data_IF_804981426072
#
_entry.id   IF_804981426072
#
_cell.length_a   1.000
_cell.length_b   1.000
_cell.length_c   1.000
_cell.angle_alpha   90.00
_cell.angle_beta   90.00
_cell.angle_gamma   90.00
#
_symmetry.space_group_name_H-M   'P 1'
#
loop_
_entity.id
_entity.type
_entity.pdbx_description
1 polymer ?
#
# COMPACT_ATOMS: atom_id res chain seq x y z
N UNK A 1 13.82 20.20 12.60
CA UNK A 1 14.53 18.80 12.08
C UNK A 1 14.80 19.18 10.54
N UNK A 2 15.78 18.92 9.99
CA UNK A 2 15.93 19.12 8.51
C UNK A 2 16.45 17.85 8.56
N UNK A 3 15.43 17.06 7.58
CA UNK A 3 15.69 15.59 6.78
C UNK A 3 16.87 15.49 5.76
N UNK A 4 17.90 15.21 6.36
CA UNK A 4 18.87 14.95 5.11
C UNK A 4 18.15 14.58 4.13
N UNK A 5 18.04 15.26 2.70
CA UNK A 5 18.65 14.50 1.61
C UNK A 5 19.28 13.25 1.14
N UNK A 6 18.73 11.97 1.58
CA UNK A 6 19.47 10.82 1.32
C UNK A 6 19.95 10.64 -0.31
N UNK A 7 21.30 10.65 -0.76
CA UNK A 7 21.72 10.29 -2.14
C UNK A 7 20.69 9.16 -2.62
N UNK A 8 20.13 9.59 -3.77
CA UNK A 8 19.68 8.30 -4.46
C UNK A 8 21.08 7.11 -4.75
N UNK A 9 20.47 6.23 -4.27
CA UNK A 9 21.66 4.70 -4.27
C UNK A 9 21.63 4.21 -2.81
N UNK A 10 21.12 4.53 -1.86
CA UNK A 10 21.48 4.21 -0.46
C UNK A 10 19.88 3.35 -0.53
N UNK A 11 20.39 1.85 -0.65
CA UNK A 11 19.68 0.25 -0.95
C UNK A 11 18.77 0.48 0.59
N UNK A 12 18.76 1.11 1.85
CA UNK A 12 18.26 1.65 2.99
C UNK A 12 16.88 1.93 3.09
N UNK A 13 16.47 2.48 1.79
CA UNK A 13 15.37 3.39 1.94
C UNK A 13 14.23 2.52 1.14
N UNK A 14 13.28 2.20 1.83
CA UNK A 14 11.72 1.31 1.47
C UNK A 14 10.51 2.08 1.37
N UNK A 15 9.76 2.15 0.15
CA UNK A 15 8.60 2.56 0.46
C UNK A 15 7.48 1.26 0.33
N UNK A 16 6.93 1.59 1.58
CA UNK A 16 5.73 0.83 2.38
C UNK A 16 4.15 1.55 1.66
N UNK A 17 3.71 0.88 0.90
CA UNK A 17 2.50 1.50 0.08
C UNK A 17 0.94 0.39 0.73
N UNK A 18 0.11 0.88 1.08
CA UNK A 18 -1.09 0.37 1.68
C UNK A 18 -1.93 0.67 0.87
N UNK A 19 -2.94 -0.59 0.44
CA UNK A 19 -4.05 0.35 -0.86
C UNK A 19 -5.24 0.14 0.42
N UNK A 20 -6.41 1.08 -0.14
CA UNK A 20 -7.28 1.46 0.46
C UNK A 20 -7.91 2.78 -0.32
N UNK A 21 -9.54 2.90 0.07
CA UNK A 21 -10.30 4.32 0.09
C UNK A 21 -10.03 5.03 1.20
N UNK A 22 -9.96 6.42 1.19
CA UNK A 22 -10.08 7.66 2.10
C UNK A 22 -11.35 7.26 2.10
N UNK A 23 -11.90 7.84 3.49
CA UNK A 23 -13.17 7.85 4.46
C UNK A 23 -13.79 7.27 4.97
N UNK A 24 -14.45 7.78 6.04
CA UNK A 24 -14.76 7.07 7.16
C UNK A 24 -15.46 5.74 6.47
N UNK A 25 -16.69 6.21 5.66
CA UNK A 25 -17.61 5.32 5.07
C UNK A 25 -16.64 3.91 4.51
N UNK A 26 -14.71 3.99 4.59
CA UNK A 26 -14.09 2.57 3.94
C UNK A 26 -13.03 2.01 4.84
N UNK A 27 -14.01 2.64 6.17
CA UNK A 27 -12.87 2.30 7.39
C UNK A 27 -13.10 0.90 7.65
N UNK A 28 -12.30 0.06 7.78
CA UNK A 28 -12.22 -1.54 8.15
C UNK A 28 -12.90 -2.31 7.35
N UNK A 29 -13.25 -1.84 5.96
CA UNK A 29 -13.48 -2.52 4.97
C UNK A 29 -12.37 -3.66 4.40
N UNK A 30 -12.85 -4.72 3.95
CA UNK A 30 -11.94 -5.40 3.54
C UNK A 30 -10.73 -4.82 2.60
N UNK A 31 -11.25 -4.47 1.23
CA UNK A 31 -10.42 -3.37 0.73
C UNK A 31 -9.67 -2.43 1.13
N UNK A 32 -10.26 -1.90 2.27
CA UNK A 32 -8.78 -0.95 3.16
C UNK A 32 -8.09 -1.97 3.99
N UNK A 33 -7.84 -3.16 3.72
CA UNK A 33 -7.25 -3.86 5.02
C UNK A 33 -5.49 -3.49 4.69
N UNK A 34 -5.09 -3.05 3.53
CA UNK A 34 -3.81 -2.48 3.03
C UNK A 34 -3.08 -1.24 3.84
N UNK A 35 -4.22 -0.37 4.40
CA UNK A 35 -4.16 0.64 5.01
C UNK A 35 -4.41 0.57 6.11
N UNK A 36 -4.79 -0.23 7.00
CA UNK A 36 -5.11 -0.84 8.36
C UNK A 36 -3.63 -1.83 8.58
N UNK A 37 -3.44 -2.57 7.74
CA UNK A 37 -1.63 -3.10 7.93
C UNK A 37 -0.33 -2.18 8.14
N UNK A 38 -0.58 -0.84 7.10
CA UNK A 38 0.20 0.16 7.46
C UNK A 38 0.14 1.04 8.68
N UNK A 39 -0.97 1.12 9.09
CA UNK A 39 -0.93 1.79 10.18
C UNK A 39 -0.61 1.20 11.16
N UNK A 40 -0.78 -0.10 11.05
CA UNK A 40 -0.61 -0.93 12.45
C UNK A 40 0.53 -1.14 12.36
N UNK A 41 2.05 -1.46 11.07
CA UNK A 41 2.88 -0.67 11.14
C UNK A 41 3.79 0.04 11.96
N UNK A 42 2.94 1.42 11.80
CA UNK A 42 2.95 2.92 11.86
C UNK A 42 3.34 2.56 13.77
N UNK A 43 1.86 1.78 13.83
CA UNK A 43 1.80 1.80 15.29
C UNK A 43 3.17 1.23 16.17
N UNK A 44 3.75 -0.11 15.44
CA UNK A 44 4.55 -0.42 16.18
C UNK A 44 5.81 0.31 16.45
N UNK A 45 6.37 0.96 14.96
CA UNK A 45 7.42 2.25 15.07
C UNK A 45 7.32 3.63 15.61
N UNK A 46 6.30 3.44 16.53
CA UNK A 46 6.21 4.70 16.93
C UNK A 46 5.89 6.08 15.74
N UNK A 47 4.97 5.51 14.73
CA UNK A 47 5.43 6.36 13.58
C UNK A 47 3.67 7.21 13.75
N UNK A 48 2.46 6.67 13.92
CA UNK A 48 1.27 7.37 13.85
C UNK A 48 0.66 8.51 13.84
N UNK A 49 1.84 9.20 14.13
CA UNK A 49 1.82 11.01 14.71
C UNK A 49 2.61 11.27 13.87
N UNK A 50 3.10 10.92 12.93
CA UNK A 50 4.51 11.35 11.91
C UNK A 50 3.18 11.52 10.48
N UNK A 51 2.12 11.10 10.33
CA UNK A 51 1.80 11.31 8.92
C UNK A 51 1.13 12.29 8.92
N UNK A 52 1.20 12.70 7.22
CA UNK A 52 1.07 13.43 6.52
C UNK A 52 0.68 13.87 5.17
N UNK A 53 -0.69 14.27 4.99
CA UNK A 53 -0.73 14.83 3.63
C UNK A 53 0.48 15.06 3.07
N UNK A 54 0.47 13.77 1.75
CA UNK A 54 1.76 14.40 0.62
C UNK A 54 1.37 13.75 -0.30
N UNK A 55 2.00 14.26 -1.72
CA UNK A 55 2.01 13.08 -3.08
C UNK A 55 1.33 12.14 -2.86
N UNK A 56 -0.11 13.13 -2.55
CA UNK A 56 -1.54 12.38 -2.68
C UNK A 56 -1.80 11.26 -1.98
N UNK A 57 -1.03 11.13 -0.67
CA UNK A 57 -1.16 10.15 0.53
C UNK A 57 -1.23 10.59 1.64
N UNK A 58 -1.81 9.80 2.43
CA UNK A 58 -0.61 10.05 3.75
C UNK A 58 0.23 9.58 4.09
N UNK A 59 1.49 10.31 4.72
CA UNK A 59 3.00 10.02 4.30
C UNK A 59 3.54 9.77 5.40
N UNK A 60 3.87 8.91 6.43
CA UNK A 60 5.35 8.70 7.70
C UNK A 60 6.73 8.13 7.49
N UNK A 61 7.31 8.50 7.65
CA UNK A 61 8.73 8.47 7.59
C UNK A 61 9.38 8.26 9.34
N UNK A 62 9.35 6.39 8.83
CA UNK A 62 10.09 5.72 10.31
C UNK A 62 11.47 4.78 9.92
N UNK A 63 11.96 4.46 11.20
CA UNK A 63 13.25 3.67 11.09
C UNK A 63 13.14 2.08 11.38
N UNK A 64 13.44 1.35 11.10
CA UNK A 64 13.58 -0.34 11.35
C UNK A 64 14.43 -0.71 11.13
N UNK A 65 15.77 -1.16 11.61
CA UNK A 65 17.03 -1.65 11.91
C UNK A 65 17.78 -1.20 10.91
N UNK A 66 17.99 0.33 11.09
CA UNK A 66 19.05 1.30 10.21
C UNK A 66 18.40 1.64 9.06
N UNK A 67 17.49 1.01 8.63
CA UNK A 67 16.51 1.51 7.21
C UNK A 67 15.49 2.34 7.05
N UNK A 68 15.37 3.00 6.71
CA UNK A 68 14.64 4.04 6.32
C UNK A 68 12.95 3.75 5.76
N UNK A 69 11.84 3.66 6.64
CA UNK A 69 10.65 3.41 5.60
C UNK A 69 10.04 4.63 5.54
N UNK A 70 9.26 4.64 4.54
CA UNK A 70 8.47 5.82 3.88
C UNK A 70 6.92 4.87 3.74
N UNK A 71 6.02 4.82 5.21
CA UNK A 71 5.00 4.66 5.06
C UNK A 71 4.18 5.53 4.44
N UNK A 72 2.98 4.88 3.78
CA UNK A 72 1.83 5.54 2.70
C UNK A 72 0.98 4.98 2.64
N UNK A 73 0.13 5.54 2.48
CA UNK A 73 -1.92 5.18 2.37
C UNK A 73 -2.53 6.43 1.24
N UNK A 74 -2.26 6.04 0.17
CA UNK A 74 -2.55 6.78 -0.83
C UNK A 74 -4.47 7.59 -0.70
N UNK A 75 -4.57 9.03 -0.79
CA UNK A 75 -5.70 9.39 -0.83
C UNK A 75 -6.37 9.63 -1.64
N UNK A 76 -5.77 8.89 -3.27
CA UNK A 76 -6.26 8.77 -4.07
C UNK A 76 -7.81 7.75 -3.74
N UNK A 77 -8.58 7.54 -4.71
CA UNK A 77 -9.44 6.30 -4.64
C UNK A 77 -9.13 5.69 -5.01
N UNK A 78 -8.99 4.31 -4.97
CA UNK A 78 -8.92 2.87 -5.42
C UNK A 78 -8.13 2.76 -6.75
N UNK A 79 -8.54 3.17 -7.46
CA UNK A 79 -8.69 3.12 -9.35
C UNK A 79 -7.51 4.28 -9.02
N UNK A 80 -7.08 4.91 -8.89
CA UNK A 80 -6.00 6.11 -9.05
C UNK A 80 -4.75 6.00 -8.17
N UNK A 81 -4.62 5.15 -7.46
CA UNK A 81 -3.53 4.48 -6.35
C UNK A 81 -2.24 4.52 -7.31
N UNK A 82 -1.97 4.41 -8.30
CA UNK A 82 -0.64 4.48 -9.53
C UNK A 82 -0.22 5.77 -9.31
N UNK A 83 -1.29 7.31 -9.53
CA UNK A 83 -0.60 8.20 -9.48
C UNK A 83 0.19 8.56 -8.30
N UNK A 84 -0.76 8.32 -6.94
CA UNK A 84 0.35 8.18 -5.46
C UNK A 84 1.40 7.85 -5.88
N UNK A 85 1.56 6.38 -5.85
CA UNK A 85 2.79 5.53 -5.89
C UNK A 85 3.85 6.14 -7.12
N UNK A 86 3.60 6.65 -8.33
CA UNK A 86 4.52 7.48 -9.04
C UNK A 86 5.12 8.31 -8.62
N UNK A 87 4.25 9.29 -7.76
CA UNK A 87 4.80 10.56 -7.54
C UNK A 87 5.71 10.00 -6.12
N UNK A 88 5.63 9.42 -5.44
CA UNK A 88 5.82 8.76 -4.27
C UNK A 88 7.31 8.04 -4.62
N UNK A 89 6.97 7.75 -6.01
CA UNK A 89 9.10 6.87 -6.21
C UNK A 89 10.18 7.91 -7.01
N UNK A 90 8.98 9.11 -7.34
CA UNK A 90 9.95 10.00 -8.19
C UNK A 90 10.52 10.93 -7.25
N UNK A 91 9.70 10.96 -6.15
CA UNK A 91 10.46 12.32 -5.62
C UNK A 91 11.25 11.64 -4.18
N UNK A 92 10.70 10.42 -4.15
CA UNK A 92 12.32 9.84 -3.03
C UNK A 92 13.19 9.45 -4.00
N UNK A 93 13.15 9.02 -5.05
CA UNK A 93 14.15 8.48 -6.33
C UNK A 93 14.43 7.31 -6.26
N UNK A 94 13.33 6.57 -5.85
CA UNK A 94 13.16 5.32 -5.93
C UNK A 94 13.16 4.35 -6.48
N UNK A 95 13.79 3.17 -6.94
CA UNK A 95 13.34 2.12 -8.35
C UNK A 95 11.89 1.52 -7.69
N UNK A 96 11.60 1.14 -8.58
CA UNK A 96 10.31 -0.21 -8.16
C UNK A 96 10.57 -1.26 -7.39
N UNK A 97 12.19 -1.58 -7.24
CA UNK A 97 12.08 -2.71 -6.55
C UNK A 97 12.60 -2.54 -5.06
N UNK A 98 12.65 -1.26 -4.56
CA UNK A 98 12.46 -0.65 -3.17
C UNK A 98 10.86 -0.36 -2.61
N UNK A 99 10.11 -0.95 -3.47
CA UNK A 99 8.27 -0.36 -3.53
C UNK A 99 7.90 -1.96 -2.80
N UNK A 100 7.38 -1.71 -2.25
CA UNK A 100 6.45 -3.43 -0.99
C UNK A 100 4.84 -2.57 -1.50
N UNK A 101 3.55 -2.93 -2.05
CA UNK A 101 2.27 -2.70 -1.86
C UNK A 101 1.58 -3.73 -1.06
N UNK A 102 0.60 -3.31 -0.06
CA UNK A 102 0.30 -4.24 0.48
C UNK A 102 -1.69 -3.98 0.13
N UNK A 103 -2.22 -5.08 -0.32
CA UNK A 103 -3.59 -5.11 -0.42
C UNK A 103 -4.30 -6.45 -0.39
N UNK A 104 -5.80 -6.26 -0.33
CA UNK A 104 -6.61 -7.29 -0.17
C UNK A 104 -6.17 -8.61 -1.19
N UNK A 105 -7.04 -10.24 -1.09
CA UNK A 105 -6.91 -10.90 -2.38
C UNK A 105 -7.94 -11.68 -2.07
N UNK A 106 -8.68 -11.68 -3.01
CA UNK A 106 -9.86 -12.70 -2.86
C UNK A 106 -9.72 -14.28 -3.33
N UNK A 107 -8.43 -14.35 -3.84
CA UNK A 107 -7.70 -15.47 -4.14
C UNK A 107 -7.51 -16.67 -3.04
N UNK A 108 -6.96 -15.71 -2.52
CA UNK A 108 -6.35 -16.05 -0.87
C UNK A 108 -7.62 -16.63 0.17
N UNK A 109 -7.29 -17.78 0.79
CA UNK A 109 -8.06 -17.66 2.35
C UNK A 109 -8.23 -16.72 3.52
N UNK A 110 -9.04 -16.05 4.06
CA UNK A 110 -8.86 -15.37 5.11
C UNK A 110 -7.81 -15.54 6.04
N UNK A 111 -7.21 -14.75 6.19
CA UNK A 111 -6.06 -14.54 6.66
C UNK A 111 -4.59 -14.81 7.00
N UNK A 112 -4.80 -15.24 5.28
CA UNK A 112 -3.90 -15.92 4.64
C UNK A 112 -2.96 -14.54 3.94
N UNK A 113 -1.53 -15.01 4.11
CA UNK A 113 -0.44 -13.91 3.53
C UNK A 113 0.44 -14.56 2.43
N UNK A 114 0.27 -13.70 1.27
CA UNK A 114 1.50 -14.15 0.35
C UNK A 114 2.31 -12.96 -0.38
N UNK A 115 4.01 -12.70 -0.32
CA UNK A 115 4.56 -12.45 -0.35
C UNK A 115 5.22 -12.76 -1.69
N UNK A 116 5.38 -11.85 -2.71
CA UNK A 116 6.04 -12.20 -4.40
C UNK A 116 6.89 -10.58 -4.41
N UNK A 117 7.68 -10.91 -5.55
CA UNK A 117 8.87 -9.98 -6.02
C UNK A 117 8.00 -9.19 -7.47
N UNK A 118 6.95 -9.70 -7.66
CA UNK A 118 6.60 -9.26 -9.26
C UNK A 118 5.52 -10.15 -9.40
N UNK A 119 4.39 -9.65 -10.25
CA UNK A 119 3.20 -10.50 -10.93
C UNK A 119 1.88 -9.52 -11.25
N UNK A 120 1.01 -9.73 -12.39
CA UNK A 120 0.27 -8.87 -12.08
C UNK A 120 -1.05 -8.22 -11.82
N UNK A 121 -1.70 -7.48 -12.28
CA UNK A 121 -2.55 -6.50 -11.23
C UNK A 121 -3.80 -7.77 -10.95
N UNK A 122 -3.68 -8.66 -11.50
CA UNK A 122 -5.47 -9.91 -11.41
C UNK A 122 -6.18 -8.47 -11.42
N UNK A 123 -7.63 -8.92 -10.78
CA UNK A 123 -8.85 -8.34 -10.64
C UNK A 123 -8.93 -7.12 -9.68
N UNK A 124 -7.82 -6.83 -9.03
CA UNK A 124 -7.49 -5.82 -8.03
C UNK A 124 -7.35 -4.30 -8.64
N UNK A 125 -8.24 -3.16 -8.65
CA UNK A 125 -8.15 -2.30 -9.42
C UNK A 125 -6.92 -0.87 -8.88
N UNK A 126 -6.60 -1.41 -7.91
CA UNK A 126 -5.51 -0.71 -7.31
C UNK A 126 -3.98 -1.01 -7.75
N UNK A 127 -4.33 -2.22 -8.00
CA UNK A 127 -2.92 -3.16 -8.48
C UNK A 127 -3.17 -2.62 -9.97
N UNK A 128 -4.12 -2.64 -10.32
CA UNK A 128 -3.69 -2.50 -11.92
C UNK A 128 -4.00 -0.99 -12.49
N UNK A 129 -3.91 0.47 -11.37
CA UNK A 129 -3.72 1.69 -11.63
C UNK A 129 -1.86 1.08 -11.71
N UNK A 130 -1.54 1.12 -10.41
CA UNK A 130 -0.29 0.80 -9.84
C UNK A 130 0.82 0.33 -10.83
N UNK A 131 0.35 -0.68 -11.61
CA UNK A 131 0.96 -1.43 -13.01
C UNK A 131 0.60 -0.53 -14.00
N UNK A 132 -0.48 -0.06 -14.72
CA UNK A 132 -0.24 1.21 -15.64
C UNK A 132 0.87 1.99 -15.17
N UNK A 133 1.07 2.41 -14.61
CA UNK A 133 2.28 3.39 -14.24
C UNK A 133 3.86 3.09 -13.52
N UNK A 134 4.07 1.80 -13.50
CA UNK A 134 5.36 1.82 -12.98
C UNK A 134 5.64 -0.02 -13.69
N UNK A 135 4.47 -0.83 -14.20
CA UNK A 135 4.96 -1.95 -14.77
C UNK A 135 5.01 -3.05 -13.44
N UNK A 136 5.03 -4.31 -13.51
CA UNK A 136 4.72 -5.61 -12.47
C UNK A 136 5.76 -5.99 -11.37
N UNK A 137 7.26 -4.93 -12.00
CA UNK A 137 8.59 -5.70 -11.47
C UNK A 137 8.63 -4.84 -9.80
N UNK A 138 7.48 -5.43 -8.90
CA UNK A 138 8.05 -4.50 -7.53
C UNK A 138 7.31 -5.57 -6.22
N UNK A 139 7.86 -5.78 -5.27
CA UNK A 139 7.33 -6.37 -4.21
C UNK A 139 5.99 -5.91 -3.83
N UNK A 140 4.69 -7.15 -3.15
CA UNK A 140 4.13 -7.37 -2.85
C UNK A 140 3.44 -7.95 -1.72
N UNK A 141 2.49 -7.62 -0.89
CA UNK A 141 1.88 -8.38 -0.06
C UNK A 141 0.66 -8.50 0.21
N UNK A 142 0.59 -9.88 -0.19
CA UNK A 142 -1.05 -9.96 -0.56
C UNK A 142 -2.15 -10.88 0.80
N UNK A 143 -3.12 -10.16 1.04
CA UNK A 143 -3.99 -10.09 2.18
C UNK A 143 -4.85 -10.94 1.94
N UNK A 144 -4.93 -11.98 2.41
CA UNK A 144 -6.05 -12.70 1.86
C UNK A 144 -7.49 -12.48 2.76
N UNK A 145 -8.66 -12.20 2.02
CA UNK A 145 -9.80 -12.09 2.59
C UNK A 145 -10.60 -13.22 2.06
N UNK A 146 -10.27 -14.02 1.26
CA UNK A 146 -11.86 -14.67 0.76
C UNK A 146 -12.23 -14.84 -0.32
N UNK A 147 -13.57 -15.58 -0.67
CA UNK A 147 -14.40 -15.13 -1.64
C UNK A 147 -15.62 -14.73 -1.26
N UNK A 148 -16.17 -13.81 -2.08
CA UNK A 148 -17.56 -13.43 -1.62
C UNK A 148 -18.23 -14.85 -1.78
N UNK A 149 -19.07 -14.99 -0.53
CA UNK A 149 -20.09 -15.72 -0.51
C UNK A 149 -21.70 -16.16 -1.54
N UNK A 150 -22.06 -17.12 -1.62
CA UNK A 150 -23.06 -16.81 -2.76
C UNK A 150 -23.14 -16.04 -3.96
N UNK A 151 -23.76 -15.38 -4.51
CA UNK A 151 -24.00 -14.42 -5.09
C UNK A 151 -23.64 -13.20 -5.17
N UNK A 152 -23.32 -12.51 -4.33
CA UNK A 152 -22.69 -11.23 -3.70
C UNK A 152 -21.72 -10.65 -4.86
N UNK A 153 -22.61 -9.23 -5.31
CA UNK A 153 -21.03 -8.84 -6.30
C UNK A 153 -19.54 -8.35 -5.51
N UNK A 154 -18.88 -8.72 -6.41
CA UNK A 154 -17.29 -8.11 -5.72
C UNK A 154 -17.01 -7.34 -5.33
N UNK A 155 -17.39 -6.16 -5.75
CA UNK A 155 -17.63 -4.37 -5.26
C UNK A 155 -18.34 -4.25 -3.56
N UNK A 156 -19.34 -4.89 -3.42
CA UNK A 156 -19.96 -5.34 -2.44
C UNK A 156 -19.54 -6.06 -1.61
N UNK A 157 -18.95 -6.84 -1.44
CA UNK A 157 -17.96 -8.14 -0.77
C UNK A 157 -16.44 -6.82 -0.48
N UNK A 158 -15.44 -6.44 -1.36
CA UNK A 158 -14.59 -5.72 -0.65
C UNK A 158 -15.07 -4.58 -0.19
N UNK A 159 -16.02 -4.05 -0.21
CA UNK A 159 -16.55 -2.69 0.37
C UNK A 159 -17.50 -2.79 1.48
N UNK A 160 -17.41 -4.41 2.17
CA UNK A 160 -18.27 -4.92 3.16
C UNK A 160 -16.84 -5.35 4.24
N UNK A 161 -17.54 -4.55 5.41
CA UNK A 161 -16.42 -4.78 7.00
C UNK A 161 -16.63 -6.16 7.03
N UNK A 162 -14.97 -7.14 7.79
CA UNK A 162 -14.93 -7.80 8.05
C UNK A 162 -15.64 -8.72 9.17
#
# INVERSE_FOLDING_TARGET
MFFRRTKAGDGNIYLIVGLGNPGREYANSRHNCGFNAVECLAAQLNGLSLFRQKHKAMVANCKLEGRQLILACPTTYMNASGESVRELLDYYKLPANNLMVIYDDIDLPLGALRVRASGGPGTHNGMRSIVSYIGEDFNRIRIGIGKPPGQMQLADFVLGKF
#
